data_IF_868230901367
#
_entry.id   IF_868230901367
#
_cell.length_a   1.000
_cell.length_b   1.000
_cell.length_c   1.000
_cell.angle_alpha   90.00
_cell.angle_beta   90.00
_cell.angle_gamma   90.00
#
_symmetry.space_group_name_H-M   'P 1'
#
loop_
_entity.id
_entity.type
_entity.pdbx_description
1 polymer ?
#
# COMPACT_ATOMS: atom_id res chain seq x y z
N UNK A 1 -17.50 8.02 -1.02
CA UNK A 1 -17.01 8.33 -0.31
C UNK A 1 -15.61 9.12 -1.06
N UNK A 2 -15.28 10.33 -0.79
CA UNK A 2 -13.92 10.95 -0.95
C UNK A 2 -12.65 10.42 -0.37
N UNK A 3 -12.00 10.05 -0.93
CA UNK A 3 -10.78 8.94 -0.47
C UNK A 3 -9.19 10.12 -0.77
N UNK A 4 -9.27 11.48 -1.60
CA UNK A 4 -8.42 11.93 -2.01
C UNK A 4 -7.75 12.89 -0.67
N UNK A 5 -6.60 12.38 -0.52
CA UNK A 5 -5.16 13.08 0.54
C UNK A 5 -5.60 12.31 1.87
N UNK A 6 -6.49 10.89 1.71
CA UNK A 6 -6.55 9.97 3.07
C UNK A 6 -5.38 8.98 2.88
N UNK A 7 -4.72 8.42 4.25
CA UNK A 7 -4.08 7.60 3.90
C UNK A 7 -4.20 6.32 4.09
N UNK A 8 -3.91 5.15 3.31
CA UNK A 8 -4.37 4.20 2.81
C UNK A 8 -3.63 3.33 3.19
N UNK A 9 -3.18 2.31 3.97
CA UNK A 9 -2.53 1.32 3.96
C UNK A 9 -3.00 0.08 3.04
N UNK A 10 -2.09 -0.52 2.35
CA UNK A 10 -2.49 -1.67 1.78
C UNK A 10 -1.26 -2.72 2.46
N UNK A 11 -1.73 -3.86 2.76
CA UNK A 11 -1.03 -5.18 2.95
C UNK A 11 -0.84 -5.87 1.95
N UNK A 12 0.59 -5.90 1.82
CA UNK A 12 1.26 -6.52 0.74
C UNK A 12 1.49 -6.28 -0.38
N UNK A 13 2.89 -6.06 -1.14
CA UNK A 13 3.01 -6.11 -1.88
C UNK A 13 3.39 -6.73 -3.42
N UNK A 14 2.40 -7.60 -3.73
CA UNK A 14 2.32 -8.38 -4.76
C UNK A 14 1.36 -7.78 -5.67
N UNK A 15 1.13 -8.59 -6.47
CA UNK A 15 0.39 -7.88 -8.04
C UNK A 15 -1.31 -7.21 -7.17
N UNK A 16 -1.66 -7.83 -5.65
CA UNK A 16 -3.32 -7.45 -5.65
C UNK A 16 -3.33 -6.08 -4.99
N UNK A 17 -1.71 -6.21 -4.24
CA UNK A 17 -1.44 -4.81 -3.26
C UNK A 17 -1.45 -3.60 -4.37
N UNK A 18 -0.29 -4.11 -5.23
CA UNK A 18 -0.25 -3.03 -6.20
C UNK A 18 -1.08 -2.86 -7.16
N UNK A 19 -2.11 -3.27 -7.37
CA UNK A 19 -3.31 -2.62 -7.91
C UNK A 19 -4.44 -2.18 -7.17
N UNK A 20 -4.45 -2.10 -6.11
CA UNK A 20 -5.06 -1.55 -5.35
C UNK A 20 -4.23 -0.50 -5.02
N UNK A 21 -3.06 -0.44 -4.84
CA UNK A 21 -2.30 1.40 -4.76
C UNK A 21 -2.70 1.64 -5.57
N UNK A 22 -2.49 0.98 -6.64
CA UNK A 22 -2.71 2.22 -8.44
C UNK A 22 -4.06 2.72 -8.21
N UNK A 23 -5.16 1.96 -7.76
CA UNK A 23 -6.21 2.55 -7.94
C UNK A 23 -6.37 3.39 -6.60
N UNK A 24 -5.83 3.85 -5.94
CA UNK A 24 -6.51 4.41 -4.80
C UNK A 24 -5.32 5.74 -5.32
N UNK A 25 -4.18 5.25 -5.72
CA UNK A 25 -3.53 6.88 -6.32
C UNK A 25 -4.56 7.48 -7.12
N UNK A 26 -4.86 6.87 -8.31
CA UNK A 26 -5.13 7.09 -8.77
C UNK A 26 -7.09 8.24 -8.51
N UNK A 27 -7.70 8.03 -7.72
CA UNK A 27 -8.13 8.94 -6.97
C UNK A 27 -7.64 9.85 -6.00
N UNK A 28 -6.41 9.84 -5.92
CA UNK A 28 -6.04 11.54 -4.99
C UNK A 28 -5.59 10.67 -3.68
N UNK A 29 -5.90 9.23 -3.56
CA UNK A 29 -5.68 9.04 -2.14
C UNK A 29 -4.13 8.41 -1.91
N UNK A 30 -3.14 8.42 -0.95
CA UNK A 30 -2.25 8.51 -0.60
C UNK A 30 -2.20 7.14 -0.45
N UNK A 31 -1.54 6.06 -0.99
CA UNK A 31 -1.34 4.48 -0.39
C UNK A 31 -0.03 3.76 0.26
N UNK A 32 0.10 3.61 0.86
CA UNK A 32 1.16 2.92 2.03
C UNK A 32 0.58 1.49 2.14
N UNK A 33 2.01 1.17 1.15
CA UNK A 33 2.37 -0.28 1.07
C UNK A 33 3.23 -0.97 2.03
N UNK A 34 2.35 -2.05 2.57
CA UNK A 34 3.29 -2.36 3.58
C UNK A 34 3.41 -3.81 3.40
N UNK A 35 4.78 -4.69 3.57
CA UNK A 35 4.96 -6.05 3.45
C UNK A 35 5.48 -6.43 4.57
N UNK A 36 5.16 -7.69 5.09
CA UNK A 36 6.71 -7.91 6.13
C UNK A 36 7.75 -8.73 5.93
N UNK A 37 7.79 -8.68 4.74
CA UNK A 37 9.03 -9.19 4.08
C UNK A 37 10.27 -7.72 4.45
N UNK A 38 10.87 -8.04 5.51
CA UNK A 38 11.91 -6.68 5.48
C UNK A 38 13.47 -6.39 5.15
N UNK A 39 13.39 -7.83 3.84
CA UNK A 39 14.57 -7.53 2.62
C UNK A 39 13.90 -7.12 1.20
N UNK A 40 12.47 -6.79 1.58
CA UNK A 40 11.72 -5.95 0.45
C UNK A 40 11.91 -5.51 -0.46
N UNK A 41 12.34 -5.36 -1.82
CA UNK A 41 12.78 -4.24 -2.92
C UNK A 41 12.06 -3.55 -2.97
N UNK A 42 12.64 -2.06 -2.53
CA UNK A 42 11.44 -1.04 -2.35
C UNK A 42 11.23 -0.62 -4.03
N UNK A 43 12.65 -0.26 -4.43
CA UNK A 43 12.82 0.08 -5.72
C UNK A 43 12.12 -1.06 -6.50
N UNK A 44 12.04 -2.09 -6.68
CA UNK A 44 11.17 -2.84 -7.56
C UNK A 44 9.56 -3.33 -7.29
N UNK A 45 9.18 -2.49 -6.12
CA UNK A 45 7.73 -2.14 -5.97
C UNK A 45 7.47 -1.05 -6.50
N UNK A 46 8.08 -0.05 -6.05
CA UNK A 46 7.69 1.09 -7.02
C UNK A 46 7.65 0.91 -8.42
N UNK A 47 8.37 0.47 -9.51
CA UNK A 47 8.68 -0.01 -10.55
C UNK A 47 7.27 -0.89 -11.06
N UNK A 48 7.02 -1.53 -9.95
CA UNK A 48 5.53 -1.94 -10.49
C UNK A 48 4.14 -1.09 -10.64
N UNK A 49 4.42 0.10 -10.15
CA UNK A 49 3.07 0.82 -10.04
C UNK A 49 2.85 1.75 -11.34
N UNK A 50 2.12 2.31 -11.48
CA UNK A 50 1.73 3.00 -12.67
C UNK A 50 2.51 3.92 -13.31
N UNK A 51 3.11 4.44 -11.91
CA UNK A 51 3.77 5.75 -11.79
C UNK A 51 3.27 6.90 -12.13
N UNK A 52 2.00 7.26 -11.50
CA UNK A 52 1.11 8.33 -11.28
C UNK A 52 0.67 8.66 -9.75
N UNK A 53 1.50 8.20 -8.87
CA UNK A 53 1.90 8.57 -7.54
C UNK A 53 3.04 7.59 -7.15
N UNK A 54 3.43 8.49 -6.12
CA UNK A 54 4.91 7.37 -5.13
C UNK A 54 4.42 7.39 -3.78
N UNK A 55 3.84 5.78 -3.51
CA UNK A 55 3.35 4.88 -2.44
C UNK A 55 4.89 5.08 -1.15
N UNK A 56 4.25 5.12 -0.25
CA UNK A 56 5.24 5.14 0.97
C UNK A 56 4.98 3.06 0.96
N UNK A 57 6.28 3.28 1.28
CA UNK A 57 6.50 1.17 1.54
C UNK A 57 7.06 1.31 2.53
N UNK A 58 6.33 0.47 3.64
CA UNK A 58 6.62 -0.18 5.12
C UNK A 58 7.11 -1.76 5.02
N UNK A 59 8.61 -1.89 5.29
CA UNK A 59 9.28 -3.17 5.24
C UNK A 59 8.88 -3.53 6.51
N UNK A 60 8.62 -4.95 6.95
CA UNK A 60 9.04 -5.35 7.69
C UNK A 60 8.34 -5.02 8.94
N UNK A 61 8.44 -4.00 9.86
CA UNK A 61 7.78 -3.81 10.76
C UNK A 61 7.25 -2.14 10.57
N UNK A 62 6.19 -2.08 11.44
CA UNK A 62 5.26 -0.89 11.28
C UNK A 62 5.92 -0.13 12.06
N UNK A 63 6.32 1.06 11.06
CA UNK A 63 6.91 2.54 11.99
C UNK A 63 5.87 2.83 13.28
N UNK A 64 6.17 3.11 14.33
CA UNK A 64 5.84 3.21 15.32
C UNK A 64 5.07 4.88 15.36
N UNK A 65 3.82 4.62 15.82
CA UNK A 65 2.83 5.88 15.58
C UNK A 65 2.53 6.07 14.30
N UNK A 66 2.77 5.38 13.34
CA UNK A 66 2.07 5.87 12.18
C UNK A 66 0.78 5.23 11.84
N UNK A 67 0.88 4.19 12.74
CA UNK A 67 -0.75 3.61 12.71
C UNK A 67 -2.16 4.59 13.22
N UNK A 68 -1.74 5.27 13.39
CA UNK A 68 -2.76 6.58 13.99
C UNK A 68 -2.80 7.34 13.13
N UNK A 69 -2.32 7.72 12.15
CA UNK A 69 -2.40 8.34 10.99
C UNK A 69 -2.96 7.91 9.83
N UNK A 70 -3.31 6.63 9.78
CA UNK A 70 -3.98 6.10 8.78
C UNK A 70 -5.39 6.40 8.79
N UNK A 71 -6.12 6.78 8.10
CA UNK A 71 -7.78 6.97 7.53
C UNK A 71 -8.26 5.70 7.71
N UNK A 72 -7.87 4.74 6.15
CA UNK A 72 -8.25 3.25 6.22
C UNK A 72 -7.72 2.03 6.30
N UNK A 73 -7.63 1.16 6.25
CA UNK A 73 -6.53 0.07 6.05
C UNK A 73 -7.48 -1.29 4.62
N UNK A 74 -6.84 -1.39 3.74
CA UNK A 74 -7.30 -2.18 3.25
C UNK A 74 -6.77 -4.03 3.14
N UNK A 75 -7.40 -4.52 3.21
CA UNK A 75 -6.49 -6.05 3.14
C UNK A 75 -6.97 -6.87 1.83
N UNK A 76 -5.55 -6.95 1.42
CA UNK A 76 -5.49 -7.36 0.28
C UNK A 76 -6.85 -8.81 0.02
N UNK A 77 -7.29 -8.82 -0.94
CA UNK A 77 -8.31 -10.02 -0.88
C UNK A 77 -7.60 -11.17 -1.38
N UNK A 78 -6.90 -11.91 -0.84
CA UNK A 78 -5.98 -12.81 -0.58
C UNK A 78 -6.47 -13.85 -1.14
N UNK A 79 -6.50 -14.16 -1.51
CA UNK A 79 -7.20 -15.43 -2.18
C UNK A 79 -7.18 -16.62 -0.98
N UNK A 80 -7.92 -17.13 -0.09
CA UNK A 80 -7.91 -17.75 0.93
C UNK A 80 -8.73 -18.75 -0.46
N UNK A 81 -7.87 -19.11 -0.89
CA UNK A 81 -8.02 -20.60 -1.71
C UNK A 81 -8.43 -21.23 -0.70
N UNK A 82 -8.27 -21.74 -0.65
CA UNK A 82 -8.35 -23.00 -0.03
C UNK A 82 -9.50 -23.33 -0.51
#
# INVERSE_FOLDING_TARGET
MDLKGKKVLVFGAGKSGIGAADLLGSVGAQPIIYDGNENLDKEAVLHKTNGTYTPEIWAGAFPEGEMESLDLVVLSPVSYTH
#
